data_IF_619763090020
#
_entry.id   IF_619763090020
#
_cell.length_a   1.000
_cell.length_b   1.000
_cell.length_c   1.000
_cell.angle_alpha   90.00
_cell.angle_beta   90.00
_cell.angle_gamma   90.00
#
_symmetry.space_group_name_H-M   'P 1'
#
loop_
_entity.id
_entity.type
_entity.pdbx_description
1 polymer ?
#
# COMPACT_ATOMS: atom_id res chain seq x y z
N UNK A 1 5.12 -17.12 5.80
CA UNK A 1 3.96 -15.74 5.79
C UNK A 1 2.88 -16.41 6.44
N UNK A 2 2.14 -17.59 6.66
CA UNK A 2 0.95 -17.89 7.01
C UNK A 2 1.17 -17.58 8.41
N UNK A 3 2.03 -18.42 9.50
CA UNK A 3 2.00 -18.38 10.52
C UNK A 3 2.53 -17.53 10.99
N UNK A 4 2.89 -16.51 10.48
CA UNK A 4 3.04 -15.06 10.70
C UNK A 4 2.44 -14.18 10.71
N UNK A 5 0.68 -14.22 9.84
CA UNK A 5 -0.19 -13.44 9.48
C UNK A 5 -0.75 -12.99 10.66
N UNK A 6 -0.60 -13.95 11.99
CA UNK A 6 -1.78 -13.65 12.85
C UNK A 6 -1.00 -12.22 13.45
N UNK A 7 0.48 -12.10 14.05
CA UNK A 7 1.24 -11.32 14.58
C UNK A 7 1.19 -10.14 13.83
N UNK A 8 1.53 -9.94 12.41
CA UNK A 8 1.50 -8.63 11.40
C UNK A 8 0.06 -8.00 11.23
N UNK A 9 -1.18 -8.83 11.62
CA UNK A 9 -2.53 -8.26 11.72
C UNK A 9 -2.22 -7.96 13.35
N UNK A 10 -2.07 -8.00 14.13
CA UNK A 10 -2.32 -7.33 15.24
C UNK A 10 -1.01 -6.00 15.77
N UNK A 11 0.07 -6.32 15.29
CA UNK A 11 0.91 -5.26 15.06
C UNK A 11 0.03 -4.05 14.21
N UNK A 12 -0.45 -4.65 12.45
CA UNK A 12 -1.08 -3.04 12.40
C UNK A 12 -2.27 -2.93 13.14
N UNK A 13 -3.23 -4.00 13.59
CA UNK A 13 -4.49 -3.19 14.38
C UNK A 13 -3.91 -2.29 15.74
N UNK A 14 -3.20 -2.51 16.18
CA UNK A 14 -2.65 -1.34 17.37
C UNK A 14 -2.26 -0.26 16.81
N UNK A 15 -1.09 -0.55 15.64
CA UNK A 15 -0.06 0.69 15.26
C UNK A 15 -2.03 1.89 14.56
N UNK A 16 -2.94 1.59 14.05
CA UNK A 16 -4.20 2.37 13.52
C UNK A 16 -4.33 2.70 14.69
N UNK A 17 -4.96 1.54 15.91
CA UNK A 17 -5.51 1.94 17.20
C UNK A 17 -4.73 3.30 17.86
N UNK A 18 -3.18 3.54 17.77
CA UNK A 18 -2.27 3.99 18.59
C UNK A 18 -2.04 4.90 17.74
N UNK A 19 -2.64 5.38 16.66
CA UNK A 19 -2.26 6.63 15.57
C UNK A 19 -1.26 6.74 14.80
N UNK A 20 0.18 5.28 15.14
CA UNK A 20 1.39 4.92 14.73
C UNK A 20 1.46 5.19 13.41
N UNK A 21 1.64 5.78 12.91
CA UNK A 21 1.59 5.78 11.24
C UNK A 21 3.16 5.19 10.59
N UNK A 22 4.27 5.47 11.17
CA UNK A 22 5.98 4.77 11.28
C UNK A 22 5.53 3.26 11.14
N UNK A 23 4.58 2.32 12.33
CA UNK A 23 4.27 0.88 12.56
C UNK A 23 3.51 0.47 11.91
N UNK A 24 2.69 1.09 11.48
CA UNK A 24 1.69 0.98 9.86
C UNK A 24 1.72 0.80 9.14
N UNK A 25 2.79 1.33 8.04
CA UNK A 25 3.58 1.57 7.24
C UNK A 25 4.51 0.49 6.88
N UNK A 26 5.40 0.75 7.99
CA UNK A 26 6.26 -0.96 7.89
C UNK A 26 5.83 -2.24 7.66
N UNK A 27 4.90 -2.43 8.71
CA UNK A 27 3.63 -3.59 8.91
C UNK A 27 3.11 -3.85 7.61
N UNK A 28 2.21 -3.02 6.95
CA UNK A 28 1.52 -3.20 5.37
C UNK A 28 2.81 -3.58 4.46
N UNK A 29 3.48 -2.47 4.17
CA UNK A 29 4.90 -2.93 3.47
C UNK A 29 5.41 -4.19 3.16
N UNK A 30 5.59 -4.67 4.51
CA UNK A 30 6.54 -5.75 4.76
C UNK A 30 5.59 -7.09 3.90
N UNK A 31 3.79 -7.22 4.84
CA UNK A 31 3.26 -8.26 4.25
C UNK A 31 2.89 -7.73 2.92
N UNK A 32 2.62 -6.61 2.05
CA UNK A 32 2.82 -6.79 0.48
C UNK A 32 4.03 -6.97 0.06
N UNK A 33 5.39 -6.91 0.36
CA UNK A 33 6.55 -7.55 0.04
C UNK A 33 6.81 -8.78 0.44
N UNK A 34 6.62 -9.64 0.92
CA UNK A 34 6.36 -10.78 1.41
C UNK A 34 5.84 -11.72 0.40
N UNK A 35 4.57 -11.00 0.28
CA UNK A 35 3.26 -11.54 -0.64
C UNK A 35 3.68 -11.89 -2.20
N UNK A 36 4.65 -10.54 -2.85
CA UNK A 36 5.23 -10.53 -3.79
C UNK A 36 6.24 -11.28 -4.43
N UNK A 37 7.21 -11.64 -3.07
CA UNK A 37 8.43 -12.21 -2.75
C UNK A 37 7.85 -13.93 -3.02
N UNK A 38 6.69 -14.19 -2.47
CA UNK A 38 6.16 -15.59 -2.64
C UNK A 38 5.88 -16.01 -4.56
N UNK A 39 5.13 -14.93 -4.94
CA UNK A 39 4.61 -15.46 -6.05
C UNK A 39 6.05 -15.07 -7.41
N UNK A 40 7.20 -14.39 -6.77
CA UNK A 40 8.15 -14.22 -7.65
C UNK A 40 9.06 -15.67 -7.42
N UNK A 41 9.03 -16.24 -6.79
CA UNK A 41 9.49 -17.00 -6.09
C UNK A 41 8.89 -18.79 -6.49
N UNK A 42 7.51 -18.91 -7.00
CA UNK A 42 6.48 -20.03 -7.43
C UNK A 42 7.30 -20.41 -8.12
N UNK A 43 6.33 -21.32 -9.04
CA UNK A 43 6.42 -22.17 -10.15
C UNK A 43 5.17 -22.43 -10.83
N UNK A 44 5.12 -22.08 -11.59
CA UNK A 44 5.08 -20.83 -12.42
C UNK A 44 5.45 -19.29 -11.76
N UNK A 45 6.99 -18.52 -11.92
CA UNK A 45 6.85 -17.67 -11.24
C UNK A 45 5.93 -16.48 -11.29
N UNK A 46 5.29 -15.28 -11.19
CA UNK A 46 4.35 -14.94 -11.04
C UNK A 46 5.44 -13.02 -11.05
N UNK A 47 5.19 -12.50 -11.44
CA UNK A 47 6.08 -11.30 -11.17
C UNK A 47 4.94 -9.71 -11.85
N UNK A 48 4.11 -9.11 -10.41
CA UNK A 48 3.22 -8.40 -11.06
C UNK A 48 4.11 -7.00 -11.31
N UNK A 49 5.27 -6.72 -10.01
CA UNK A 49 6.06 -5.46 -10.20
C UNK A 49 6.57 -5.05 -11.44
N UNK A 50 5.94 -3.87 -11.90
CA UNK A 50 6.58 -3.34 -13.00
C UNK A 50 7.49 -1.97 -12.58
N UNK A 51 8.03 -1.36 -13.76
CA UNK A 51 8.97 -0.60 -13.20
C UNK A 51 8.53 0.85 -12.77
N UNK A 52 7.59 1.23 -13.35
CA UNK A 52 6.76 2.08 -12.69
C UNK A 52 6.16 2.30 -11.34
N UNK A 53 6.03 0.69 -10.77
CA UNK A 53 4.86 0.23 -9.66
C UNK A 53 6.39 0.53 -8.60
N UNK A 54 7.30 0.17 -9.00
CA UNK A 54 8.76 0.11 -8.38
C UNK A 54 9.45 1.76 -8.01
N UNK A 55 9.15 2.53 -9.17
CA UNK A 55 9.27 3.73 -8.72
C UNK A 55 8.52 4.59 -7.79
N UNK A 56 7.07 3.94 -8.25
CA UNK A 56 6.22 4.71 -7.07
C UNK A 56 6.24 4.45 -5.87
N UNK A 57 6.80 3.24 -5.34
CA UNK A 57 7.11 2.43 -4.28
C UNK A 57 8.10 3.60 -3.57
N UNK A 58 9.28 3.35 -4.38
CA UNK A 58 10.41 4.41 -4.06
C UNK A 58 10.16 5.89 -3.33
N UNK A 59 9.36 6.52 -4.24
CA UNK A 59 9.08 7.60 -4.07
C UNK A 59 8.02 7.84 -3.14
N UNK A 60 6.60 7.06 -2.82
CA UNK A 60 6.38 6.94 -0.98
C UNK A 60 7.78 6.56 -0.11
N UNK A 61 8.49 6.25 0.08
CA UNK A 61 9.41 5.62 0.72
C UNK A 61 9.87 6.84 1.13
N UNK A 62 10.61 6.95 0.17
CA UNK A 62 11.14 9.29 -0.08
C UNK A 62 10.71 9.85 0.93
N UNK A 63 9.30 9.98 0.57
CA UNK A 63 8.43 10.55 0.95
C UNK A 63 8.28 10.67 2.50
N UNK A 64 7.91 9.32 3.15
CA UNK A 64 8.30 9.07 4.34
C UNK A 64 9.38 9.41 5.17
N UNK A 65 10.04 9.39 4.64
CA UNK A 65 11.62 9.74 5.06
C UNK A 65 11.49 11.11 5.49
N UNK A 66 11.41 11.63 4.24
CA UNK A 66 11.20 13.53 4.97
C UNK A 66 9.85 14.01 5.67
N UNK A 67 9.57 13.18 6.53
CA UNK A 67 8.39 13.55 7.09
C UNK A 67 6.99 13.32 6.52
N UNK A 68 6.93 12.53 5.65
CA UNK A 68 5.37 12.67 4.56
C UNK A 68 4.73 11.85 4.89
N UNK A 69 3.67 11.36 5.77
CA UNK A 69 2.76 10.05 6.18
C UNK A 69 2.63 9.59 5.08
N UNK A 70 3.03 8.37 4.39
CA UNK A 70 2.48 7.57 3.09
C UNK A 70 3.26 6.55 3.42
N UNK A 71 2.41 5.39 2.90
CA UNK A 71 2.85 4.13 2.57
C UNK A 71 2.55 3.31 1.40
N UNK A 72 2.42 2.34 0.91
CA UNK A 72 2.30 1.39 -0.25
C UNK A 72 2.08 -0.31 -0.55
N UNK A 73 0.90 -0.43 -0.63
CA UNK A 73 0.87 -1.48 -1.18
C UNK A 73 0.39 -2.41 -2.74
N UNK A 74 0.14 -3.32 -2.67
CA UNK A 74 0.11 -3.87 -3.98
C UNK A 74 -0.45 -5.69 -3.84
N UNK A 75 -1.53 -5.73 -4.47
CA UNK A 75 -2.31 -7.04 -4.48
C UNK A 75 -1.78 -7.64 -5.92
N UNK A 76 -3.01 -8.24 -6.00
CA UNK A 76 -2.53 -9.24 -7.25
C UNK A 76 -2.38 -8.32 -8.76
N UNK A 77 -1.49 -7.69 -9.33
CA UNK A 77 -1.48 -6.41 -10.34
C UNK A 77 -0.49 -5.51 -10.03
N UNK A 78 0.15 -4.70 -10.73
CA UNK A 78 0.48 -3.53 -11.04
C UNK A 78 0.62 -2.48 -10.64
N UNK A 79 -1.05 -2.20 -9.84
CA UNK A 79 -1.37 -1.11 -9.84
C UNK A 79 -1.08 -0.66 -7.95
N UNK A 80 -0.70 0.44 -7.48
CA UNK A 80 0.02 0.52 -6.33
C UNK A 80 -0.88 1.57 -5.56
N UNK A 81 -1.89 0.94 -4.64
CA UNK A 81 -1.94 1.61 -3.55
C UNK A 81 -1.25 2.88 -2.60
N UNK A 82 -1.55 4.21 -2.30
CA UNK A 82 -1.17 4.29 -1.43
C UNK A 82 -1.73 5.22 -0.11
N UNK A 83 -1.25 4.87 0.81
CA UNK A 83 -2.19 4.99 1.86
C UNK A 83 -1.17 6.24 2.58
N UNK A 84 -2.26 7.44 2.42
CA UNK A 84 -1.85 8.84 3.75
C UNK A 84 -2.52 9.41 4.25
N UNK A 85 -1.92 10.58 4.79
CA UNK A 85 -3.42 10.79 6.08
C UNK A 85 -3.77 12.55 4.75
N UNK A 86 -5.18 12.42 5.17
CA UNK A 86 -5.76 12.99 4.58
C UNK A 86 -5.64 14.82 3.99
N UNK A 87 -4.52 15.60 4.89
CA UNK A 87 -3.86 16.76 5.10
C UNK A 87 -2.70 16.42 3.88
N UNK A 88 -2.57 15.17 3.65
CA UNK A 88 -1.65 15.02 2.04
C UNK A 88 -1.75 14.66 1.11
N UNK A 89 -2.97 14.19 0.44
CA UNK A 89 -3.72 13.53 -0.29
C UNK A 89 -2.92 14.32 -1.48
N UNK A 90 -3.25 15.65 -1.91
CA UNK A 90 -3.18 16.50 -2.96
C UNK A 90 -1.52 16.93 -2.78
N UNK A 91 -0.76 16.86 -2.60
CA UNK A 91 0.74 16.86 -2.72
C UNK A 91 1.21 15.28 -3.05
N UNK A 92 0.89 14.13 -2.89
CA UNK A 92 1.03 13.32 -2.89
C UNK A 92 0.29 12.99 -4.46
N UNK A 93 -0.94 12.97 -4.56
CA UNK A 93 -1.05 13.00 -6.45
C UNK A 93 -0.53 13.76 -7.12
N UNK A 94 -0.11 15.00 -6.95
CA UNK A 94 0.52 15.63 -8.01
C UNK A 94 2.15 15.60 -7.86
N UNK A 95 2.84 14.88 -6.78
CA UNK A 95 3.52 13.69 -7.22
C UNK A 95 3.86 12.31 -7.78
N UNK A 96 2.50 11.92 -7.76
CA UNK A 96 2.52 10.60 -8.34
C UNK A 96 2.43 10.75 -9.86
N UNK A 97 1.21 11.66 -10.10
CA UNK A 97 0.96 11.88 -11.38
C UNK A 97 2.37 12.68 -12.59
N UNK A 98 3.50 13.09 -11.70
CA UNK A 98 4.95 13.44 -12.50
C UNK A 98 5.49 12.09 -13.14
N UNK A 99 5.31 11.07 -12.56
CA UNK A 99 6.04 9.74 -12.45
C UNK A 99 5.47 9.62 -13.72
N UNK A 100 7.23 9.22 -14.54
CA UNK A 100 6.13 8.58 -16.04
C UNK A 100 5.95 7.23 -16.09
N UNK A 101 4.95 6.65 -16.83
CA UNK A 101 4.41 5.78 -17.05
C UNK A 101 3.33 5.33 -16.26
N UNK A 102 2.61 6.39 -15.00
CA UNK A 102 1.49 6.53 -14.32
C UNK A 102 0.59 7.22 -15.19
N UNK A 103 -0.80 5.92 -15.51
CA UNK A 103 -1.74 6.47 -16.02
C UNK A 103 -2.56 7.68 -15.88
N UNK A 104 -3.20 6.76 -14.76
CA UNK A 104 -4.13 7.50 -13.45
C UNK A 104 -4.22 7.83 -12.24
N UNK A 105 -3.99 8.43 -11.69
CA UNK A 105 -4.65 8.31 -9.82
C UNK A 105 -5.93 8.94 -9.53
N UNK A 106 -6.52 7.92 -9.05
CA UNK A 106 -7.75 7.81 -8.51
C UNK A 106 -7.65 8.00 -6.77
N UNK A 107 -8.35 8.93 -6.24
CA UNK A 107 -8.53 9.30 -4.75
C UNK A 107 -9.68 8.85 -4.24
N UNK A 108 -9.53 7.78 -3.28
CA UNK A 108 -10.59 7.77 -2.29
C UNK A 108 -10.09 7.63 -1.17
N UNK A 109 -11.16 7.85 -0.26
CA UNK A 109 -11.39 7.93 1.24
C UNK A 109 -12.13 6.56 2.00
N UNK A 110 -11.76 6.25 3.24
CA UNK A 110 -12.09 4.99 3.70
C UNK A 110 -13.31 5.47 3.36
N UNK A 111 -14.12 4.07 3.36
CA UNK A 111 -15.35 3.60 3.07
C UNK A 111 -15.95 3.11 4.58
N UNK A 112 -17.57 2.70 4.81
CA UNK A 112 -18.20 2.20 5.55
C UNK A 112 -17.90 0.76 5.41
N UNK A 113 -17.97 0.08 6.72
CA UNK A 113 -17.90 -1.45 6.52
C UNK A 113 -18.85 -2.36 5.85
N UNK A 114 -18.13 -3.60 5.69
CA UNK A 114 -18.88 -4.17 5.11
C UNK A 114 -20.88 -4.54 5.56
N UNK A 115 -21.72 -4.33 4.69
CA UNK A 115 -23.37 -4.75 4.66
C UNK A 115 -23.56 -5.42 3.68
N UNK A 116 -24.42 -5.60 4.20
CA UNK A 116 -25.42 -6.68 3.11
C UNK A 116 -26.06 -5.61 2.17
N UNK A 117 -25.85 -6.25 0.99
CA UNK A 117 -27.29 -5.04 -0.01
C UNK A 117 -28.15 -6.01 -0.49
N UNK A 118 -29.47 -5.49 -0.48
CA UNK A 118 -30.60 -6.32 -1.01
C UNK A 118 -30.44 -6.40 -2.25
N UNK A 119 -30.97 -7.88 -3.14
CA UNK A 119 -30.95 -7.48 -4.34
C UNK A 119 -32.31 -7.21 -4.70
N UNK A 120 -32.16 -6.06 -5.90
CA UNK A 120 -33.60 -5.07 -6.40
C UNK A 120 -34.31 -6.96 -7.06
#
# INVERSE_FOLDING_TARGET
RLKDAARRLEICRNALKNRDFETFAEIIEIDSNMMHAIMMTSNPSIMYWQPTSIKIMQTVRALRQKGTAAAFTLDAGSNVHVICEGNTVNKIEALLREISGVKEVIKSSVGSGAKFVESA
#
